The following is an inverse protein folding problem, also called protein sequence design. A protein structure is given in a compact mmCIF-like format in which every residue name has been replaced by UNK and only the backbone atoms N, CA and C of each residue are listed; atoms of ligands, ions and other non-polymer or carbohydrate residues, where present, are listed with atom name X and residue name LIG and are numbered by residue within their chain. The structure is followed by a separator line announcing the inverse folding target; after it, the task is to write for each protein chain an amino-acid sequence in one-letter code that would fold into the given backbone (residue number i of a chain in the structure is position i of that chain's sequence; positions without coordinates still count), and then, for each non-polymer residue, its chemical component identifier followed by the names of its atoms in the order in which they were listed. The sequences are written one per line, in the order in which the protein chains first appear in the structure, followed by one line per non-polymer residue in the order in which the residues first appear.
data_IF_927271832607
#
_entry.id   IF_927271832607
#
_cell.length_a   1.000
_cell.length_b   1.000
_cell.length_c   1.000
_cell.angle_alpha   90.00
_cell.angle_beta   90.00
_cell.angle_gamma   90.00
#
_symmetry.space_group_name_H-M   'P 1'
#
loop_
_entity.id
_entity.type
_entity.pdbx_description
1 polymer ?
#
# COMPACT_ATOMS: atom_id res chain seq x y z
N UNK A 1 -2.66 -1.20 14.65
CA UNK A 1 -2.47 -0.29 14.20
C UNK A 1 -1.07 0.55 13.76
N UNK A 2 -0.08 0.53 13.05
CA UNK A 2 1.13 1.33 13.38
C UNK A 2 0.93 2.81 13.02
N UNK A 3 1.73 3.76 13.40
CA UNK A 3 1.72 5.14 13.52
C UNK A 3 1.34 5.97 11.94
N UNK A 4 1.58 5.07 11.29
CA UNK A 4 1.62 5.60 10.21
C UNK A 4 1.18 4.59 8.82
N UNK A 5 0.45 3.53 9.71
CA UNK A 5 -0.54 2.77 8.93
C UNK A 5 -2.07 3.75 8.52
N UNK A 6 -2.47 3.42 7.11
CA UNK A 6 -3.74 3.93 6.20
C UNK A 6 -4.58 3.54 7.53
N UNK A 7 -5.34 4.99 7.71
CA UNK A 7 -6.89 4.71 8.54
C UNK A 7 -8.04 3.48 7.60
N UNK A 8 -9.08 2.65 8.41
CA UNK A 8 -9.60 2.15 7.55
C UNK A 8 -10.71 3.02 7.13
N UNK A 9 -11.25 3.73 6.73
CA UNK A 9 -11.66 4.82 6.60
C UNK A 9 -11.66 5.41 5.47
N UNK A 10 -10.09 5.98 5.26
CA UNK A 10 -9.54 5.94 4.60
C UNK A 10 -8.95 4.69 3.11
N UNK A 11 -8.99 3.82 3.99
CA UNK A 11 -8.71 2.55 3.00
C UNK A 11 -9.98 2.31 2.34
N UNK A 12 -10.94 2.26 2.89
CA UNK A 12 -12.58 2.13 2.05
C UNK A 12 -12.80 2.88 1.07
N UNK A 13 -11.92 4.14 0.74
CA UNK A 13 -11.92 5.50 -0.33
C UNK A 13 -11.01 4.76 -1.10
N UNK A 14 -9.57 4.39 -1.10
CA UNK A 14 -8.74 3.99 -2.13
C UNK A 14 -8.54 2.96 -2.22
N UNK A 15 -8.97 1.74 -2.00
CA UNK A 15 -9.05 0.18 -2.43
C UNK A 15 -9.93 0.18 -3.46
N UNK A 16 -11.27 0.67 -3.68
CA UNK A 16 -11.86 0.24 -5.20
C UNK A 16 -10.82 1.19 -6.38
N UNK A 17 -10.63 1.94 -5.89
CA UNK A 17 -9.70 2.72 -7.53
C UNK A 17 -8.25 1.81 -7.31
N UNK A 18 -8.31 0.86 -6.68
CA UNK A 18 -6.51 -0.16 -6.81
C UNK A 18 -6.55 -1.41 -8.36
N UNK A 19 -5.78 -1.29 -9.03
CA UNK A 19 -5.88 -2.60 -9.36
C UNK A 19 -6.62 -3.75 -9.04
N UNK A 20 -6.81 -5.15 -9.28
CA UNK A 20 -6.91 -6.47 -9.24
C UNK A 20 -5.80 -6.78 -8.63
N UNK A 21 -5.72 -7.57 -7.51
CA UNK A 21 -4.44 -7.70 -6.97
C UNK A 21 -3.96 -8.88 -8.00
N UNK A 22 -4.90 -10.09 -8.33
CA UNK A 22 -4.31 -11.10 -9.58
C UNK A 22 -4.68 -10.43 -10.67
N UNK A 23 -4.23 -9.98 -11.54
CA UNK A 23 -4.18 -9.39 -13.21
C UNK A 23 -4.51 -10.81 -13.81
N UNK A 24 -5.52 -10.75 -14.98
CA UNK A 24 -5.24 -11.70 -15.90
C UNK A 24 -4.04 -11.64 -16.93
N UNK A 25 -2.91 -10.69 -16.70
CA UNK A 25 -1.71 -10.33 -17.50
C UNK A 25 -0.79 -10.97 -17.33
N UNK A 26 0.50 -12.02 -17.88
CA UNK A 26 1.27 -12.90 -17.86
C UNK A 26 2.17 -11.60 -16.31
N UNK A 27 2.79 -11.76 -15.40
CA UNK A 27 3.46 -11.44 -14.63
C UNK A 27 3.58 -12.17 -13.11
N UNK A 28 4.01 -11.67 -11.99
CA UNK A 28 3.63 -11.82 -10.43
C UNK A 28 2.76 -10.96 -10.49
N UNK A 29 2.02 -11.31 -9.61
CA UNK A 29 0.85 -11.09 -8.66
C UNK A 29 1.26 -9.64 -7.66
N UNK A 30 0.46 -8.84 -7.69
CA UNK A 30 0.53 -7.63 -6.77
C UNK A 30 0.59 -8.07 -5.52
N UNK A 31 1.88 -7.64 -4.26
CA UNK A 31 1.33 -7.94 -3.45
C UNK A 31 -0.02 -6.94 -2.92
N UNK A 32 -0.33 -7.63 -1.53
CA UNK A 32 -1.38 -6.94 -0.98
C UNK A 32 -1.22 -5.36 -0.58
N UNK A 33 -2.14 -4.57 -1.70
CA UNK A 33 -1.97 -3.26 -1.81
C UNK A 33 -1.88 -1.94 -0.38
N UNK A 34 -2.65 -2.68 0.54
CA UNK A 34 -2.69 -1.88 1.78
C UNK A 34 -1.19 -2.18 2.49
N UNK A 35 -1.13 -3.24 3.25
CA UNK A 35 0.62 -3.65 3.17
C UNK A 35 1.80 -2.67 2.16
N UNK A 36 1.46 -2.32 1.02
CA UNK A 36 2.28 -1.78 0.31
C UNK A 36 2.06 -0.45 0.42
N UNK A 37 1.07 0.35 0.74
CA UNK A 37 1.02 1.69 0.85
C UNK A 37 1.46 2.06 2.23
N UNK A 38 0.83 1.04 3.19
CA UNK A 38 1.09 1.06 4.89
C UNK A 38 2.83 1.77 4.61
N UNK A 39 3.58 0.87 3.98
CA UNK A 39 4.96 0.81 3.52
C UNK A 39 5.53 2.01 3.35
N UNK A 40 4.97 2.72 2.03
CA UNK A 40 5.08 3.72 1.38
C UNK A 40 4.95 5.06 2.67
N UNK A 41 4.04 5.43 3.59
CA UNK A 41 3.29 6.25 3.89
C UNK A 41 4.44 5.83 5.54
N UNK A 42 4.93 4.66 5.90
CA UNK A 42 5.58 5.14 6.59
C UNK A 42 7.15 5.60 6.26
N UNK A 43 7.50 5.35 5.31
CA UNK A 43 9.08 6.01 4.40
C UNK A 43 8.26 7.66 4.19
N UNK A 44 7.22 7.38 4.04
CA UNK A 44 7.26 9.42 3.49
C UNK A 44 6.65 9.89 5.37
N UNK A 45 6.09 9.23 6.18
CA UNK A 45 5.72 10.38 7.13
C UNK A 45 6.98 9.92 8.37
N UNK A 46 7.92 9.34 7.98
CA UNK A 46 9.13 8.95 9.03
C UNK A 46 9.70 9.90 8.76
N UNK A 47 10.51 10.10 7.49
CA UNK A 47 11.16 10.60 6.64
C UNK A 47 12.48 9.23 6.93
N UNK A 48 12.21 7.98 6.36
CA UNK A 48 12.91 6.96 6.93
C UNK A 48 13.91 7.00 5.85
N UNK A 49 14.73 7.02 5.01
CA UNK A 49 15.36 6.68 3.71
C UNK A 49 15.15 5.46 3.08
N UNK A 50 14.68 4.83 1.64
CA UNK A 50 14.93 4.09 0.88
C UNK A 50 15.90 2.90 1.23
N UNK A 51 15.85 2.05 0.98
CA UNK A 51 17.11 1.11 1.60
C UNK A 51 17.68 1.06 0.02
N UNK A 52 18.91 1.72 -0.46
CA UNK A 52 19.43 1.75 -1.89
C UNK A 52 19.85 0.11 -2.09
#
# INVERSE_FOLDING_TARGET
MARYDIPDDAWILIEPCLPPVHSKRAGRPHVEHRRVMNGMFWVLCSGAPWRD
#
